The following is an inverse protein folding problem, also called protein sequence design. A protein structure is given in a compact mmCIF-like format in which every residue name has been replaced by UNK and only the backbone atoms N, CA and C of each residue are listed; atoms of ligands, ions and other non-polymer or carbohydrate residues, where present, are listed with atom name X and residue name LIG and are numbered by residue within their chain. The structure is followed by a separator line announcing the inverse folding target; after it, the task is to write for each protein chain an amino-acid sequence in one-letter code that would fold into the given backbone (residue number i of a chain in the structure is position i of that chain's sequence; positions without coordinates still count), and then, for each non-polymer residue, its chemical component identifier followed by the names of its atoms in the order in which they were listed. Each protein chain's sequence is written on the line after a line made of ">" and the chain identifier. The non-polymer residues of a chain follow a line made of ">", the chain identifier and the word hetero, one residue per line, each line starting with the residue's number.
data_IF_106153017910
#
_entry.id   IF_106153017910
#
_cell.length_a   1.000
_cell.length_b   1.000
_cell.length_c   1.000
_cell.angle_alpha   90.00
_cell.angle_beta   90.00
_cell.angle_gamma   90.00
#
_symmetry.space_group_name_H-M   'P 1'
#
loop_
_entity.id
_entity.type
_entity.pdbx_description
1 polymer ?
#
# COMPACT_ATOMS: atom_id res chain seq x y z
N UNK A 1 5.99 -3.36 17.15
CA UNK A 1 5.76 -3.84 15.85
C UNK A 1 4.37 -3.15 14.97
N UNK A 2 4.40 -2.23 14.10
CA UNK A 2 3.31 -2.18 13.76
C UNK A 2 3.03 -3.14 12.81
N UNK A 3 2.14 -3.72 12.57
CA UNK A 3 1.90 -4.97 11.66
C UNK A 3 1.24 -3.93 10.52
N UNK A 4 1.35 -3.64 9.56
CA UNK A 4 0.60 -3.37 8.59
C UNK A 4 1.07 -4.19 7.69
N UNK A 5 -0.07 -5.02 7.80
CA UNK A 5 -1.00 -5.58 6.70
C UNK A 5 -0.31 -5.60 5.46
N UNK A 6 0.71 -6.43 5.29
CA UNK A 6 1.28 -7.51 4.15
C UNK A 6 -0.10 -7.93 3.81
N UNK A 7 -1.11 -8.09 4.12
CA UNK A 7 -2.29 -9.00 3.92
C UNK A 7 -2.66 -8.98 2.07
N UNK A 8 -1.99 -9.75 1.20
CA UNK A 8 -2.75 -10.32 0.18
C UNK A 8 -2.58 -9.60 -0.99
N UNK A 9 -1.62 -8.51 -1.09
CA UNK A 9 -1.24 -7.84 -2.71
C UNK A 9 0.11 -7.91 -3.37
N UNK A 10 0.15 -9.17 -4.45
CA UNK A 10 1.12 -8.94 -5.60
C UNK A 10 1.68 -7.60 -6.25
N UNK A 11 2.25 -6.71 -5.76
CA UNK A 11 3.15 -5.87 -5.93
C UNK A 11 4.67 -5.96 -5.54
N UNK A 12 5.74 -6.31 -6.57
CA UNK A 12 6.66 -6.50 -5.87
C UNK A 12 7.50 -8.04 -6.35
N UNK A 13 8.85 -8.21 -5.66
CA UNK A 13 9.12 -9.01 -5.75
C UNK A 13 8.66 -10.66 -4.93
N UNK A 14 8.17 -11.55 -5.39
CA UNK A 14 7.23 -12.51 -4.75
C UNK A 14 8.28 -13.13 -3.76
N UNK A 15 7.92 -13.51 -2.60
CA UNK A 15 8.76 -14.31 -2.11
C UNK A 15 10.16 -13.24 -1.26
N UNK A 16 11.30 -12.36 -1.83
CA UNK A 16 11.83 -11.45 -1.54
C UNK A 16 12.01 -11.65 -0.28
N UNK A 17 11.41 -10.91 0.62
CA UNK A 17 11.99 -11.08 2.12
C UNK A 17 12.24 -12.41 2.80
N UNK A 18 11.85 -13.71 2.46
CA UNK A 18 11.66 -15.16 2.88
C UNK A 18 13.22 -15.34 2.52
N UNK A 19 13.11 -15.04 1.57
CA UNK A 19 14.92 -15.35 0.61
C UNK A 19 15.96 -14.40 1.66
N UNK A 20 15.64 -12.85 1.70
CA UNK A 20 16.92 -12.18 2.31
C UNK A 20 16.49 -12.69 3.54
N UNK A 21 15.64 -13.23 4.53
CA UNK A 21 15.74 -13.72 5.98
C UNK A 21 16.39 -15.11 5.80
N UNK A 22 16.63 -16.06 4.63
CA UNK A 22 17.78 -17.23 4.38
C UNK A 22 18.77 -16.89 4.46
N UNK A 23 19.15 -16.10 3.38
CA UNK A 23 20.41 -16.17 2.62
C UNK A 23 20.87 -15.14 3.46
N UNK A 24 20.59 -13.83 3.80
CA UNK A 24 21.12 -12.71 3.72
C UNK A 24 20.75 -11.88 5.00
N UNK A 25 20.65 -12.61 6.46
CA UNK A 25 20.02 -11.88 7.69
C UNK A 25 20.74 -10.57 8.20
N UNK A 26 21.57 -10.18 7.63
CA UNK A 26 22.73 -9.54 7.76
C UNK A 26 22.42 -8.16 7.58
N UNK A 27 21.52 -8.47 6.02
CA UNK A 27 21.00 -7.10 5.73
C UNK A 27 19.89 -6.42 5.80
N UNK A 28 18.77 -7.21 6.84
CA UNK A 28 18.26 -6.26 7.47
C UNK A 28 18.53 -5.32 8.61
N UNK A 29 17.95 -4.60 9.07
CA UNK A 29 17.55 -4.06 10.56
C UNK A 29 17.00 -3.27 10.79
N UNK A 30 16.20 -3.45 12.15
CA UNK A 30 15.02 -2.96 12.46
C UNK A 30 15.63 -1.62 13.58
N UNK A 31 15.01 -0.77 13.23
CA UNK A 31 15.27 0.89 13.92
C UNK A 31 13.79 0.96 14.56
N UNK A 32 13.79 1.87 15.43
CA UNK A 32 12.20 2.94 15.47
C UNK A 32 12.62 4.11 14.92
N UNK A 33 10.88 4.32 15.05
CA UNK A 33 10.93 5.68 14.04
C UNK A 33 11.30 7.13 14.44
N UNK A 34 12.43 6.90 15.73
CA UNK A 34 12.84 8.09 15.96
C UNK A 34 14.27 8.22 15.72
N UNK A 35 14.97 7.11 15.61
CA UNK A 35 16.29 6.78 14.68
C UNK A 35 16.42 7.55 13.32
N UNK A 36 14.97 8.03 12.61
CA UNK A 36 15.49 8.47 11.70
C UNK A 36 14.99 10.30 11.48
N UNK A 37 15.11 10.62 12.54
CA UNK A 37 14.68 12.12 12.61
C UNK A 37 15.85 13.41 11.44
N UNK A 38 15.24 13.79 11.33
CA UNK A 38 16.18 14.58 9.93
C UNK A 38 16.23 13.93 9.00
N UNK A 39 16.04 12.65 8.33
CA UNK A 39 16.09 12.45 7.43
C UNK A 39 14.85 12.45 6.03
N UNK A 40 15.50 12.52 4.91
CA UNK A 40 14.85 12.80 3.84
C UNK A 40 14.24 11.32 3.36
N UNK A 41 12.70 11.47 3.15
CA UNK A 41 12.82 9.43 2.52
C UNK A 41 11.49 9.77 1.71
N UNK A 42 11.87 9.11 1.03
CA UNK A 42 11.18 9.19 -0.61
C UNK A 42 9.82 7.83 -0.20
N UNK A 43 9.07 8.38 -0.67
CA UNK A 43 7.87 7.59 -0.60
C UNK A 43 7.01 7.21 -1.68
N UNK A 44 7.05 5.58 -1.95
CA UNK A 44 6.19 5.42 -3.40
C UNK A 44 4.52 5.49 -2.89
N UNK A 45 3.76 6.69 -3.41
CA UNK A 45 2.72 7.56 -3.42
C UNK A 45 1.61 6.25 -3.63
N UNK A 46 2.01 5.74 -5.15
CA UNK A 46 0.93 4.80 -5.68
C UNK A 46 0.30 3.68 -4.75
N UNK A 47 1.68 3.16 -3.93
CA UNK A 47 1.66 2.02 -2.95
C UNK A 47 1.30 2.43 -1.85
N UNK A 48 1.13 3.80 -1.04
CA UNK A 48 0.67 4.25 0.07
C UNK A 48 -1.13 4.85 -0.15
N UNK A 49 -1.18 5.30 -1.29
CA UNK A 49 -2.90 4.87 -1.48
C UNK A 49 -3.54 3.85 -1.63
N UNK A 50 -3.15 2.69 -2.27
CA UNK A 50 -3.54 1.74 -2.24
C UNK A 50 -3.61 0.99 -1.10
N UNK A 51 -2.64 0.97 -0.52
CA UNK A 51 -2.77 0.44 1.23
C UNK A 51 -3.44 0.89 1.70
N UNK A 52 -3.99 2.26 1.92
CA UNK A 52 -4.90 2.70 2.63
C UNK A 52 -6.65 2.61 2.38
N UNK A 53 -6.86 2.47 0.68
CA UNK A 53 -8.04 1.94 0.20
C UNK A 53 -8.19 0.12 0.62
N UNK A 54 -7.41 -0.57 0.93
CA UNK A 54 -7.17 -1.98 1.52
C UNK A 54 -7.44 -1.55 3.03
N UNK A 55 -6.77 -1.18 3.83
CA UNK A 55 -6.57 -1.54 5.06
C UNK A 55 -7.24 -0.24 6.05
N UNK A 56 -7.95 0.64 5.42
CA UNK A 56 -8.51 2.06 6.08
C UNK A 56 -9.91 1.59 5.62
N UNK A 57 -10.83 0.97 6.83
CA UNK A 57 -12.59 0.53 6.59
C UNK A 57 -12.80 0.62 7.94
N UNK A 58 -14.36 1.14 8.03
CA UNK A 58 -15.22 0.86 9.18
C UNK A 58 -15.10 -0.46 9.53
N UNK A 59 -15.86 -0.51 10.71
CA UNK A 59 -15.92 -1.56 11.55
C UNK A 59 -16.57 -3.25 10.60
N UNK A 60 -17.05 -2.60 9.96
CA UNK A 60 -18.16 -3.65 9.56
C UNK A 60 -17.46 -3.96 7.93
N UNK A 61 -16.39 -3.24 7.07
CA UNK A 61 -15.50 -3.71 6.29
C UNK A 61 -16.08 -2.41 4.72
N UNK A 62 -16.77 -1.81 5.66
CA UNK A 62 -17.39 -1.10 4.38
C UNK A 62 -16.10 0.44 4.23
N UNK A 63 -15.99 1.01 2.91
CA UNK A 63 -14.87 1.65 2.77
C UNK A 63 -15.47 2.94 3.52
N UNK A 64 -14.34 3.93 3.92
CA UNK A 64 -14.49 5.31 4.12
C UNK A 64 -15.02 5.96 3.24
N UNK A 65 -16.29 7.07 3.34
CA UNK A 65 -16.60 8.02 2.71
C UNK A 65 -17.23 9.45 2.75
N UNK A 66 -17.23 10.17 1.93
CA UNK A 66 -17.89 11.23 2.86
C UNK A 66 -19.75 11.45 2.62
N UNK A 67 -20.12 12.21 2.90
CA UNK A 67 -21.61 12.30 2.25
C UNK A 67 -22.18 12.06 1.24
N UNK A 68 -21.35 12.15 0.04
CA UNK A 68 -21.71 12.06 -1.46
C UNK A 68 -21.56 10.84 -1.58
N UNK A 69 -20.83 9.71 -1.10
CA UNK A 69 -20.36 8.60 -0.90
C UNK A 69 -18.81 8.13 -1.64
N UNK A 70 -18.29 9.11 -1.97
CA UNK A 70 -16.81 9.42 -2.61
C UNK A 70 -15.63 8.67 -1.35
N UNK A 71 -15.00 7.59 -1.79
CA UNK A 71 -14.15 7.19 -0.84
C UNK A 71 -12.94 8.13 -0.31
N UNK A 72 -12.84 8.01 1.45
CA UNK A 72 -11.89 9.08 1.98
C UNK A 72 -10.69 8.24 2.38
N UNK A 73 -10.89 6.60 2.39
CA UNK A 73 -9.69 6.53 3.18
C UNK A 73 -8.36 6.59 2.87
N UNK A 74 -8.11 7.35 1.87
CA UNK A 74 -6.60 7.35 1.01
C UNK A 74 -6.71 8.92 1.43
N UNK A 75 -7.17 9.55 1.90
CA UNK A 75 -6.82 11.01 2.28
C UNK A 75 -6.61 10.77 3.69
N UNK A 76 -7.37 10.56 4.27
CA UNK A 76 -7.10 10.09 5.86
C UNK A 76 -5.76 9.50 6.19
N UNK A 77 -5.16 8.13 5.37
CA UNK A 77 -4.50 7.20 5.80
C UNK A 77 -2.94 8.46 5.12
N UNK A 78 -3.47 8.69 4.09
CA UNK A 78 -2.25 10.07 3.88
C UNK A 78 -1.67 11.19 4.73
N UNK A 79 -2.82 12.06 5.42
CA UNK A 79 -2.72 12.83 6.22
C UNK A 79 -1.84 12.16 7.60
N UNK A 80 -2.67 11.17 8.19
CA UNK A 80 -2.20 10.86 9.87
C UNK A 80 -1.00 10.37 9.43
N UNK A 81 -0.60 9.20 8.39
CA UNK A 81 0.71 9.33 8.00
C UNK A 81 1.78 9.88 8.16
N UNK A 82 1.62 11.29 7.25
CA UNK A 82 2.59 12.26 7.17
C UNK A 82 2.34 12.99 8.23
N UNK A 83 1.38 13.47 8.91
CA UNK A 83 1.83 14.25 9.97
C UNK A 83 2.97 13.22 11.34
N UNK A 84 2.69 11.61 11.32
CA UNK A 84 3.07 10.77 12.35
C UNK A 84 4.77 11.11 11.68
N UNK A 85 5.47 11.17 10.59
CA UNK A 85 6.42 11.14 9.84
C UNK A 85 7.48 12.92 9.98
N UNK A 86 6.28 13.78 10.15
CA UNK A 86 6.66 15.07 10.40
C UNK A 86 7.17 15.02 11.69
N UNK A 87 6.05 14.76 12.72
CA UNK A 87 6.37 14.77 13.79
C UNK A 87 7.74 13.80 14.82
N UNK A 88 7.73 13.11 14.29
CA UNK A 88 9.19 12.24 14.18
C UNK A 88 10.60 12.68 12.89
N UNK A 89 10.27 14.28 13.02
CA UNK A 89 11.36 14.52 12.05
C UNK A 89 11.56 14.37 11.27
N UNK A 90 10.88 13.14 10.41
CA UNK A 90 11.48 12.72 8.95
C UNK A 90 10.89 13.70 8.03
N UNK A 91 11.49 13.68 6.54
CA UNK A 91 10.84 14.51 5.29
C UNK A 91 10.33 14.27 4.61
N UNK A 92 9.21 13.78 4.81
CA UNK A 92 8.53 12.62 3.39
C UNK A 92 8.60 13.27 1.97
N UNK A 93 8.75 12.73 0.83
CA UNK A 93 8.89 13.38 -0.59
C UNK A 93 7.89 12.01 -0.80
N UNK A 94 6.63 12.73 -1.63
CA UNK A 94 6.26 11.51 -2.51
C UNK A 94 5.93 11.24 -3.93
N UNK A 95 6.85 10.03 -3.99
CA UNK A 95 6.88 9.82 -5.51
C UNK A 95 5.66 8.99 -6.22
N UNK A 96 5.45 9.54 -7.23
CA UNK A 96 4.03 9.49 -7.91
C UNK A 96 4.38 8.62 -9.36
N UNK A 97 3.88 7.32 -9.91
CA UNK A 97 4.45 6.86 -10.95
C UNK A 97 4.31 7.60 -12.13
N UNK A 98 4.90 7.58 -13.21
CA UNK A 98 5.03 8.11 -14.28
C UNK A 98 4.38 6.86 -15.14
N UNK A 99 4.73 7.46 -16.71
CA UNK A 99 3.86 5.98 -17.53
C UNK A 99 4.63 4.95 -17.39
N UNK A 100 4.26 3.64 -17.40
CA UNK A 100 4.91 2.18 -17.37
C UNK A 100 5.75 1.73 -18.62
N UNK A 101 7.19 1.49 -18.00
CA UNK A 101 7.84 0.55 -19.28
C UNK A 101 6.68 -0.46 -19.93
N UNK A 102 7.62 -0.31 -21.53
CA UNK A 102 6.70 -1.28 -22.07
C UNK A 102 6.91 -2.73 -21.98
N UNK A 103 7.99 -3.38 -20.92
CA UNK A 103 8.26 -4.64 -20.48
C UNK A 103 7.19 -5.02 -19.64
N UNK A 104 6.73 -3.65 -18.78
CA UNK A 104 5.52 -4.08 -17.54
C UNK A 104 4.03 -4.61 -18.14
N UNK A 105 3.92 -3.85 -19.64
CA UNK A 105 2.16 -3.77 -20.31
C UNK A 105 1.90 -5.35 -20.21
N UNK A 106 2.29 -6.58 -20.11
CA UNK A 106 1.68 -7.84 -19.85
C UNK A 106 1.67 -8.26 -18.41
N UNK A 107 2.05 -7.74 -17.19
CA UNK A 107 1.96 -7.89 -15.70
C UNK A 107 0.77 -7.08 -16.00
N UNK A 108 0.66 -5.94 -16.30
CA UNK A 108 -0.84 -4.39 -16.38
C UNK A 108 -1.83 -5.34 -16.78
N UNK A 109 -1.75 -6.39 -17.58
CA UNK A 109 -2.87 -6.75 -18.65
C UNK A 109 -3.41 -7.66 -17.30
N UNK A 110 -2.40 -8.88 -16.96
CA UNK A 110 -2.75 -9.92 -16.22
C UNK A 110 -3.66 -9.29 -14.77
N UNK A 111 -3.12 -8.40 -13.97
CA UNK A 111 -3.22 -7.11 -12.97
C UNK A 111 -5.03 -6.84 -13.16
N UNK A 112 -5.60 -6.35 -15.05
CA UNK A 112 -7.00 -5.94 -15.03
C UNK A 112 -7.54 -7.72 -15.12
N UNK A 113 -7.52 -8.39 -15.59
CA UNK A 113 -7.50 -9.41 -15.69
C UNK A 113 -8.37 -9.91 -14.08
N UNK A 114 -7.14 -10.13 -13.42
CA UNK A 114 -7.52 -10.57 -12.06
C UNK A 114 -8.99 -9.80 -11.15
N UNK A 115 -8.86 -8.32 -11.32
CA UNK A 115 -9.23 -7.44 -11.43
C UNK A 115 -10.83 -7.87 -11.82
N UNK A 116 -11.30 -7.73 -13.02
CA UNK A 116 -12.57 -8.11 -13.42
C UNK A 116 -12.58 -9.54 -13.08
N UNK A 117 -12.12 -10.39 -13.20
CA UNK A 117 -12.53 -11.60 -12.21
C UNK A 117 -13.25 -11.61 -11.02
N UNK A 118 -12.40 -10.99 -10.47
CA UNK A 118 -12.63 -10.37 -8.75
C UNK A 118 -14.40 -9.84 -8.84
N UNK A 119 -14.41 -8.42 -9.80
CA UNK A 119 -15.78 -7.93 -9.50
C UNK A 119 -16.83 -9.20 -10.23
N UNK A 120 -16.34 -9.97 -11.36
CA UNK A 120 -17.40 -10.62 -11.81
C UNK A 120 -17.84 -11.66 -10.26
N UNK A 121 -16.90 -12.28 -9.75
CA UNK A 121 -17.06 -13.17 -8.52
C UNK A 121 -18.18 -12.46 -6.93
N UNK A 122 -17.57 -11.00 -6.64
CA UNK A 122 -18.40 -10.51 -6.28
C UNK A 122 -20.01 -10.04 -6.81
N UNK A 123 -20.22 -9.83 -7.36
CA UNK A 123 -21.54 -9.55 -8.44
C UNK A 123 -22.38 -10.93 -8.39
N UNK A 124 -21.61 -12.03 -8.25
CA UNK A 124 -22.67 -13.36 -8.65
C UNK A 124 -22.72 -13.71 -7.02
N UNK A 125 -21.93 -13.19 -5.77
CA UNK A 125 -22.04 -13.42 -4.49
C UNK A 125 -23.36 -12.31 -3.87
N UNK A 126 -23.66 -11.19 -4.61
CA UNK A 126 -24.95 -10.49 -4.63
C UNK A 126 -26.10 -10.79 -4.85
N UNK A 127 -26.03 -11.72 -6.02
CA UNK A 127 -27.29 -12.16 -6.76
C UNK A 127 -27.71 -13.45 -6.01
N UNK A 128 -27.11 -14.24 -5.49
CA UNK A 128 -27.66 -15.32 -4.80
C UNK A 128 -27.54 -15.08 -3.33
#
# INVERSE_FOLDING_TARGET
>A
MVNILLLKYKQGIRSLSKVIGDHSPDSTKDNEIKTYFGRKVAIDASMCIYQFLIAVRQTDGIQLTNDNGEITSHLMGTFYRTIRMCENGIKPLYVFDGKPPTMKSGELAKRLERREEAQKNMEKALEE
#
